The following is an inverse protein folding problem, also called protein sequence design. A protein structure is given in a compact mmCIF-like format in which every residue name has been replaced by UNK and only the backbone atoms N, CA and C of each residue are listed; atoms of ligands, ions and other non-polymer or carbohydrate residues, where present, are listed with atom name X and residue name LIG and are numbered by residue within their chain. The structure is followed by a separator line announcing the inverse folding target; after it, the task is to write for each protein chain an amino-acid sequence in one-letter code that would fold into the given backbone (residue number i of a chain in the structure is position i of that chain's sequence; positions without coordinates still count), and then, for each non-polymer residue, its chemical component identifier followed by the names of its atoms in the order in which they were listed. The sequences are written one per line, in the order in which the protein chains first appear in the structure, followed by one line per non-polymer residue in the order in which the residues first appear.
data_IF_879591035467
#
_entry.id   IF_879591035467
#
_cell.length_a   1.000
_cell.length_b   1.000
_cell.length_c   1.000
_cell.angle_alpha   90.00
_cell.angle_beta   90.00
_cell.angle_gamma   90.00
#
_symmetry.space_group_name_H-M   'P 1'
#
loop_
_entity.id
_entity.type
_entity.pdbx_description
1 polymer ?
#
# COMPACT_ATOMS: atom_id res chain seq x y z
N UNK A 1 -18.41 22.36 13.14
CA UNK A 1 -17.93 20.83 14.11
C UNK A 1 -17.64 20.41 12.91
N UNK A 2 -16.34 20.22 12.53
CA UNK A 2 -15.88 19.44 11.52
C UNK A 2 -15.84 17.75 11.79
N UNK A 3 -16.73 16.73 11.36
CA UNK A 3 -16.59 15.45 11.49
C UNK A 3 -15.19 14.86 11.43
N UNK A 4 -14.66 14.55 12.66
CA UNK A 4 -13.18 13.76 12.54
C UNK A 4 -13.77 12.40 12.15
N UNK A 5 -13.51 12.29 10.73
CA UNK A 5 -13.18 11.46 9.70
C UNK A 5 -12.31 10.58 10.54
N UNK A 6 -12.97 8.78 11.38
CA UNK A 6 -12.13 7.90 12.33
C UNK A 6 -11.94 7.35 11.00
N UNK A 7 -10.37 7.70 10.57
CA UNK A 7 -9.67 6.97 9.49
C UNK A 7 -9.46 5.67 10.22
N UNK A 8 -10.63 4.37 10.66
CA UNK A 8 -10.13 3.19 11.01
C UNK A 8 -9.36 2.30 10.61
N UNK A 9 -8.63 2.00 10.63
CA UNK A 9 -7.45 0.97 10.05
C UNK A 9 -7.57 -0.14 9.42
N UNK A 10 -9.08 -0.19 9.06
CA UNK A 10 -10.37 -1.43 8.49
C UNK A 10 -9.82 -1.40 6.85
N UNK A 11 -9.24 -0.32 6.68
CA UNK A 11 -8.85 0.04 4.48
C UNK A 11 -7.29 0.06 4.31
N UNK A 12 -6.54 -0.25 5.48
CA UNK A 12 -5.18 -0.62 5.17
C UNK A 12 -4.62 -2.04 4.21
N UNK A 13 -4.17 -1.05 2.93
CA UNK A 13 -3.39 -2.29 2.44
C UNK A 13 -2.71 -2.72 2.11
N UNK A 14 -2.23 -3.65 2.63
CA UNK A 14 -0.52 -3.74 2.74
C UNK A 14 0.26 -5.11 1.58
N UNK A 15 1.37 -4.73 1.46
CA UNK A 15 2.14 -5.61 0.53
C UNK A 15 3.18 -6.15 1.44
N UNK A 16 3.23 -7.18 1.93
CA UNK A 16 4.42 -7.45 2.46
C UNK A 16 5.54 -8.23 1.84
N UNK A 17 6.71 -7.95 2.47
CA UNK A 17 7.68 -7.99 2.34
C UNK A 17 8.66 -6.97 0.51
N UNK A 18 7.88 -6.42 0.38
CA UNK A 18 8.03 -5.18 -0.61
C UNK A 18 8.49 -4.04 0.01
N UNK A 19 9.53 -3.56 -0.75
CA UNK A 19 9.54 -2.12 -0.34
C UNK A 19 9.24 -1.43 -1.67
N UNK A 20 8.34 -0.65 -1.95
CA UNK A 20 8.33 0.87 -2.54
C UNK A 20 9.46 1.82 -3.15
N UNK A 21 9.95 2.35 -3.84
CA UNK A 21 11.24 3.34 -4.00
C UNK A 21 10.78 4.45 -4.43
N UNK A 22 11.01 5.31 -4.49
CA UNK A 22 10.86 6.73 -4.84
C UNK A 22 9.96 7.65 -4.52
N UNK A 23 10.05 8.85 -4.16
CA UNK A 23 8.61 9.82 -3.86
C UNK A 23 8.37 9.74 -2.77
N UNK A 24 9.08 9.62 -1.74
CA UNK A 24 9.59 9.66 -0.43
C UNK A 24 9.41 11.36 0.22
N UNK A 25 8.20 11.81 0.65
CA UNK A 25 8.41 13.17 1.39
C UNK A 25 8.27 13.19 2.52
N UNK A 26 8.18 12.31 3.25
CA UNK A 26 7.95 13.04 4.46
C UNK A 26 8.24 11.25 5.07
N UNK A 27 9.25 11.41 6.37
CA UNK A 27 9.62 10.11 7.57
C UNK A 27 9.47 10.31 8.50
N UNK A 28 9.05 8.83 9.73
CA UNK A 28 9.04 9.03 10.66
C UNK A 28 8.71 7.75 11.76
N UNK A 29 9.30 8.25 13.09
CA UNK A 29 9.09 6.91 13.55
C UNK A 29 7.92 6.19 14.00
N UNK A 30 7.44 4.83 13.95
CA UNK A 30 6.15 4.13 13.32
C UNK A 30 6.78 3.10 14.44
N UNK A 31 5.81 2.54 15.29
CA UNK A 31 5.90 1.14 16.72
C UNK A 31 5.60 0.30 15.41
N UNK A 32 4.86 0.36 14.44
CA UNK A 32 3.94 -0.67 13.81
C UNK A 32 3.19 -0.06 12.40
N UNK A 33 3.59 -0.77 10.88
CA UNK A 33 3.29 -0.33 9.63
C UNK A 33 1.65 0.29 10.00
N UNK A 34 0.70 -0.06 11.03
CA UNK A 34 -0.53 0.27 11.36
C UNK A 34 -0.23 1.91 11.21
N UNK A 35 0.93 2.59 11.96
CA UNK A 35 0.28 4.25 11.97
C UNK A 35 1.01 4.59 10.67
N UNK A 36 1.81 4.29 9.97
CA UNK A 36 2.32 4.56 8.19
C UNK A 36 0.63 4.33 7.68
N UNK A 37 -0.44 3.40 7.37
CA UNK A 37 -1.61 3.60 6.77
C UNK A 37 -2.58 5.00 7.75
N UNK A 38 -1.99 5.36 9.09
CA UNK A 38 -3.10 6.24 9.26
C UNK A 38 -3.10 7.69 8.96
N UNK A 39 -1.37 7.27 9.12
CA UNK A 39 -0.69 9.00 8.65
C UNK A 39 -1.10 9.05 6.79
N UNK A 40 -0.80 8.11 6.65
CA UNK A 40 -1.06 7.96 4.91
C UNK A 40 -2.48 8.59 4.46
N UNK A 41 -3.64 7.86 5.13
CA UNK A 41 -4.95 7.96 5.08
C UNK A 41 -5.61 9.44 5.62
N UNK A 42 -4.68 10.11 6.22
CA UNK A 42 -5.12 11.43 6.50
C UNK A 42 -4.44 12.29 5.78
N UNK A 43 -3.07 12.24 4.55
CA UNK A 43 -2.33 13.04 3.91
C UNK A 43 -3.20 13.30 2.22
N UNK A 44 -3.14 14.48 2.44
CA UNK A 44 -3.67 14.16 0.36
C UNK A 44 -2.53 13.99 -0.23
N UNK A 45 -1.59 14.48 -0.10
CA UNK A 45 -0.19 13.94 -0.91
C UNK A 45 0.33 12.82 -1.00
N UNK A 46 -0.05 11.61 0.25
CA UNK A 46 0.43 10.28 0.52
C UNK A 46 -0.74 9.39 -0.80
N UNK A 47 0.10 8.65 -1.65
CA UNK A 47 -0.37 7.42 -2.23
C UNK A 47 -0.08 6.44 -1.41
N UNK A 48 1.15 6.09 -1.12
CA UNK A 48 1.57 4.76 -0.75
C UNK A 48 2.28 5.11 0.44
N UNK A 49 2.69 4.41 1.27
CA UNK A 49 3.93 4.00 2.54
C UNK A 49 4.51 2.73 2.39
N UNK A 50 6.02 3.04 2.85
CA UNK A 50 6.66 1.96 3.14
C UNK A 50 7.84 2.16 4.63
N UNK A 51 6.76 0.60 5.17
CA UNK A 51 7.44 0.77 6.90
C UNK A 51 8.77 -0.46 6.47
N UNK A 52 9.89 -0.12 7.28
CA UNK A 52 10.89 -0.77 7.57
C UNK A 52 10.63 -0.92 8.99
N UNK A 53 11.00 -2.56 9.08
CA UNK A 53 10.63 -3.50 10.14
C UNK A 53 11.85 -3.17 11.21
N UNK A 54 12.85 -3.11 11.13
CA UNK A 54 14.00 -2.88 11.73
C UNK A 54 14.13 -1.68 12.25
N UNK A 55 13.89 -0.74 11.65
CA UNK A 55 14.15 0.63 12.06
C UNK A 55 13.08 1.23 12.78
N UNK A 56 11.68 0.86 12.92
CA UNK A 56 10.28 1.00 13.09
C UNK A 56 10.26 2.62 12.34
N UNK A 57 10.61 2.93 11.03
CA UNK A 57 10.21 4.09 10.37
C UNK A 57 9.61 3.90 8.90
N UNK A 58 8.67 4.84 8.70
CA UNK A 58 7.96 5.13 7.77
C UNK A 58 8.45 6.10 6.90
N UNK A 59 8.42 5.49 5.66
CA UNK A 59 8.60 6.41 4.76
C UNK A 59 7.09 7.07 4.06
N UNK A 60 6.75 8.05 3.83
CA UNK A 60 5.39 8.27 3.25
C UNK A 60 5.76 8.43 1.81
N UNK A 61 4.74 8.43 0.90
CA UNK A 61 5.03 8.18 -0.48
C UNK A 61 3.99 8.83 -1.18
N UNK A 62 4.70 10.07 -2.17
CA UNK A 62 4.07 10.97 -3.13
C UNK A 62 4.07 10.44 -4.36
N UNK A 63 4.90 9.35 -4.87
CA UNK A 63 5.09 8.54 -6.07
C UNK A 63 6.04 7.23 -5.89
N UNK A 64 6.19 5.97 -6.38
CA UNK A 64 6.36 5.12 -6.39
C UNK A 64 7.32 5.13 -8.17
N UNK A 65 8.80 4.77 -8.29
CA UNK A 65 9.27 4.97 -8.89
C UNK A 65 9.61 3.25 -9.31
N UNK A 66 10.17 2.25 -8.22
CA UNK A 66 10.01 1.05 -8.45
C UNK A 66 9.59 -0.38 -7.49
N UNK A 67 9.38 -1.15 -7.39
CA UNK A 67 9.16 -1.76 -6.18
C UNK A 67 10.22 -3.05 -6.65
N UNK A 68 10.49 -3.54 -5.34
CA UNK A 68 11.11 -4.66 -5.44
C UNK A 68 11.06 -5.76 -4.19
N UNK A 69 11.30 -6.76 -3.86
CA UNK A 69 10.93 -7.74 -3.31
C UNK A 69 12.01 -7.77 -1.92
N UNK A 70 11.60 -7.19 -0.74
CA UNK A 70 12.41 -6.83 0.29
C UNK A 70 12.00 -7.71 1.62
N UNK A 71 12.35 -8.47 2.05
CA UNK A 71 11.92 -9.14 3.71
C UNK A 71 11.74 -8.41 4.90
N UNK A 72 12.75 -7.47 5.09
CA UNK A 72 12.54 -6.12 6.09
C UNK A 72 11.79 -5.12 6.02
N UNK A 73 11.07 -5.45 4.77
CA UNK A 73 10.25 -3.71 4.42
C UNK A 73 8.73 -4.84 4.36
N UNK A 74 7.74 -3.48 4.61
CA UNK A 74 6.10 -3.85 4.10
C UNK A 74 6.03 -2.67 3.99
N UNK A 75 5.07 -2.52 2.55
CA UNK A 75 4.66 -1.25 2.30
C UNK A 75 2.85 -1.48 2.36
N UNK A 76 2.47 -0.39 2.03
CA UNK A 76 1.00 -0.35 1.95
C UNK A 76 0.45 0.95 0.87
N UNK A 77 -0.83 0.71 0.33
CA UNK A 77 -1.02 1.71 -0.71
C UNK A 77 -2.26 2.74 0.10
N UNK A 78 -2.64 3.89 -0.53
CA UNK A 78 -3.90 4.58 0.25
C UNK A 78 -4.56 3.93 -0.66
N UNK A 79 -6.16 3.50 0.49
CA UNK A 79 -7.46 3.54 -0.43
C UNK A 79 -8.14 4.68 -0.76
N UNK A 80 -8.79 4.48 -2.02
CA UNK A 80 -9.48 6.18 -2.06
C UNK A 80 -10.70 5.15 -1.53
N UNK A 81 -11.58 5.79 -0.12
CA UNK A 81 -12.44 5.85 -0.25
C UNK A 81 -13.63 4.40 -0.14
N UNK A 82 -12.74 3.04 -0.20
CA UNK A 82 -13.49 1.83 -0.91
C UNK A 82 -13.68 1.72 -2.08
N UNK A 83 -13.12 2.75 -2.85
CA UNK A 83 -13.19 1.83 -4.65
C UNK A 83 -11.89 1.40 -5.36
N UNK A 84 -10.84 1.48 -4.08
CA UNK A 84 -9.64 0.31 -4.50
C UNK A 84 -8.61 1.94 -4.69
N UNK A 85 -6.79 1.28 -4.97
CA UNK A 85 -6.29 2.45 -4.91
C UNK A 85 -6.30 2.96 -6.66
N UNK A 86 -5.79 3.92 -7.21
CA UNK A 86 -4.95 4.08 -8.34
C UNK A 86 -3.89 4.41 -8.41
N UNK A 87 -3.46 3.39 -9.07
CA UNK A 87 -1.72 3.43 -9.12
C UNK A 87 -1.86 3.62 -11.03
N UNK A 88 -0.71 4.92 -11.23
CA UNK A 88 -0.73 5.19 -12.55
C UNK A 88 0.83 5.24 -12.83
N UNK A 89 1.08 4.68 -13.82
CA UNK A 89 2.69 3.88 -14.01
C UNK A 89 3.30 3.40 -13.24
N UNK A 90 2.16 2.66 -12.87
CA UNK A 90 3.11 1.10 -12.39
C UNK A 90 2.71 0.28 -13.14
N UNK A 91 3.63 -0.92 -12.87
CA UNK A 91 3.89 -2.72 -13.83
C UNK A 91 3.88 -3.02 -12.32
N UNK A 92 2.39 -4.04 -11.85
CA UNK A 92 2.58 -5.10 -10.79
C UNK A 92 2.96 -6.34 -11.62
N UNK A 93 3.98 -6.72 -11.12
CA UNK A 93 4.97 -7.76 -11.49
C UNK A 93 4.06 -9.32 -10.69
N UNK A 94 2.71 -10.25 -11.53
CA UNK A 94 2.35 -10.68 -10.57
C UNK A 94 3.27 -11.85 -9.96
N UNK A 95 2.81 -12.69 -9.24
CA UNK A 95 3.85 -13.80 -8.38
C UNK A 95 4.22 -15.03 -9.51
N UNK A 96 5.31 -15.39 -9.50
CA UNK A 96 6.31 -16.29 -10.32
C UNK A 96 5.25 -17.98 -10.39
N UNK A 97 3.92 -18.00 -10.00
CA UNK A 97 2.75 -18.93 -9.89
C UNK A 97 2.71 -19.50 -11.29
N UNK A 98 3.25 -20.58 -12.15
CA UNK A 98 3.38 -20.72 -13.06
C UNK A 98 1.62 -21.41 -13.83
N UNK A 99 0.63 -20.87 -12.69
CA UNK A 99 -0.75 -21.22 -12.97
C UNK A 99 -1.36 -19.68 -13.87
N UNK A 100 -1.27 -19.30 -14.71
CA UNK A 100 -2.36 -18.67 -15.52
C UNK A 100 -4.15 -19.24 -15.21
N UNK A 101 -4.40 -18.44 -14.04
CA UNK A 101 -5.26 -18.95 -14.77
C UNK A 101 -6.35 -17.84 -15.45
N UNK A 102 -7.11 -18.29 -16.19
CA UNK A 102 -7.71 -17.95 -17.11
C UNK A 102 -9.34 -17.75 -16.97
N UNK A 103 -9.14 -16.45 -16.86
CA UNK A 103 -10.79 -15.95 -16.21
C UNK A 103 -11.18 -15.04 -17.20
N UNK A 104 -12.29 -15.53 -17.72
CA UNK A 104 -13.54 -15.20 -19.07
C UNK A 104 -13.94 -13.53 -18.55
N UNK A 105 -14.08 -13.16 -17.24
CA UNK A 105 -14.73 -12.05 -16.79
C UNK A 105 -14.39 -11.83 -15.86
N UNK A 106 -14.74 -10.74 -15.01
CA UNK A 106 -14.06 -9.89 -14.32
C UNK A 106 -14.63 -10.28 -12.84
N UNK A 107 -16.14 -10.72 -12.73
CA UNK A 107 -17.09 -11.35 -11.29
C UNK A 107 -16.17 -12.69 -11.22
N UNK A 108 -15.47 -13.63 -11.91
CA UNK A 108 -15.18 -14.70 -11.21
C UNK A 108 -13.62 -14.57 -11.41
N UNK A 109 -13.15 -13.18 -11.52
CA UNK A 109 -11.41 -12.46 -10.82
C UNK A 109 -11.76 -12.28 -9.15
N UNK A 110 -13.18 -11.83 -9.05
CA UNK A 110 -13.23 -11.09 -7.72
C UNK A 110 -13.42 -11.80 -6.75
N UNK A 111 -13.81 -13.41 -7.16
CA UNK A 111 -14.33 -14.13 -6.01
C UNK A 111 -12.93 -14.84 -5.74
N UNK A 112 -11.45 -15.14 -6.60
CA UNK A 112 -10.10 -15.05 -5.94
C UNK A 112 -9.57 -14.02 -4.48
N UNK A 113 -10.91 -12.86 -4.50
CA UNK A 113 -9.67 -11.89 -3.52
C UNK A 113 -10.82 -12.44 -2.10
N UNK A 114 -10.06 -13.64 -1.19
CA UNK A 114 -10.81 -14.07 -0.46
C UNK A 114 -10.17 -12.80 1.29
#
# INVERSE_FOLDING_TARGET
MLTLINAKSSNCFYLPSIALNGGTYDEFNAPEIKQCCIACARDPCCIAYTFDEENHRCFMKSAISNSFKNTGMTSGLKAHHGLGAFLKNIKIHGGTASVKVNLPNNEDCMQYCT
#
